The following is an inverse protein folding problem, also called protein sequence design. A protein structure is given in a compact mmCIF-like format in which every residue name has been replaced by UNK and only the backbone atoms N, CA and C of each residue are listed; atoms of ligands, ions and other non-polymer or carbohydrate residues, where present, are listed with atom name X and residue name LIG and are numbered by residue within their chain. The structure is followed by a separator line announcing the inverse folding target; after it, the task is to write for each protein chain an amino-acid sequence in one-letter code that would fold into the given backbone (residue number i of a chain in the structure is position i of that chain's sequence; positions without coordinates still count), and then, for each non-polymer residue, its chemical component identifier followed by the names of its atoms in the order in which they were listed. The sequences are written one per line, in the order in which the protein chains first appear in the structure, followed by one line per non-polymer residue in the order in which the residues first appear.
data_IF_791459239734
#
_entry.id   IF_791459239734
#
_cell.length_a   1.000
_cell.length_b   1.000
_cell.length_c   1.000
_cell.angle_alpha   90.00
_cell.angle_beta   90.00
_cell.angle_gamma   90.00
#
_symmetry.space_group_name_H-M   'P 1'
#
loop_
_entity.id
_entity.type
_entity.pdbx_description
1 polymer ?
#
# COMPACT_ATOMS: atom_id res chain seq x y z
N UNK A 1 14.15 -6.10 3.23
CA UNK A 1 13.76 -5.32 2.01
C UNK A 1 12.93 -3.95 2.75
N UNK A 2 12.89 -3.08 1.92
CA UNK A 2 11.91 -1.47 1.93
C UNK A 2 11.06 -1.76 1.06
N UNK A 3 10.06 -1.60 1.54
CA UNK A 3 9.06 -0.99 0.33
C UNK A 3 9.03 0.27 -0.35
N UNK A 4 8.82 0.57 -0.83
CA UNK A 4 8.72 1.77 -1.72
C UNK A 4 7.17 2.85 -1.60
N UNK A 5 7.40 4.00 -1.77
CA UNK A 5 6.02 4.74 -1.86
C UNK A 5 5.75 5.15 -3.44
N UNK A 6 4.77 5.32 -3.67
CA UNK A 6 3.68 5.51 -4.59
C UNK A 6 3.39 6.69 -4.69
N UNK A 7 4.14 7.15 -5.76
CA UNK A 7 4.38 8.94 -5.97
C UNK A 7 3.41 9.44 -7.18
N UNK A 8 2.10 10.08 -7.55
CA UNK A 8 2.04 10.66 -8.37
C UNK A 8 2.94 11.41 -9.66
N UNK A 9 3.27 10.52 -10.82
CA UNK A 9 4.46 11.02 -11.89
C UNK A 9 4.05 12.45 -12.30
N UNK A 10 2.59 12.56 -12.47
CA UNK A 10 2.07 13.68 -13.33
C UNK A 10 0.96 14.74 -13.06
N UNK A 11 0.97 14.13 -11.56
CA UNK A 11 -0.48 14.85 -10.74
C UNK A 11 0.05 15.21 -9.91
N UNK A 12 -0.24 16.63 -9.20
CA UNK A 12 0.59 16.98 -7.91
C UNK A 12 -0.93 15.99 -6.48
N UNK A 13 -0.55 15.73 -5.96
CA UNK A 13 -1.15 15.05 -4.94
C UNK A 13 -2.00 15.36 -4.10
N UNK A 14 -3.11 14.96 -4.20
CA UNK A 14 -4.18 15.76 -3.02
C UNK A 14 -4.77 15.08 -2.41
N UNK A 15 -4.72 13.81 -2.09
CA UNK A 15 -4.68 12.52 -0.94
C UNK A 15 -3.39 11.92 -0.80
N UNK A 16 -3.10 11.34 0.55
CA UNK A 16 -2.36 10.90 1.56
C UNK A 16 -2.63 9.38 1.94
N UNK A 17 -2.18 8.21 1.59
CA UNK A 17 -2.93 7.16 1.67
C UNK A 17 -1.84 6.31 2.37
N UNK A 18 -2.15 6.03 3.99
CA UNK A 18 -1.11 5.65 4.73
C UNK A 18 -1.18 4.19 5.04
N UNK A 19 -0.75 3.32 4.56
CA UNK A 19 -0.79 1.66 5.38
C UNK A 19 -0.17 1.26 6.64
N UNK A 20 0.15 0.08 7.11
CA UNK A 20 0.86 -0.19 8.00
C UNK A 20 2.21 -0.08 8.04
N UNK A 21 2.43 -1.21 7.32
CA UNK A 21 3.94 -1.75 7.16
C UNK A 21 4.05 -2.68 5.78
N UNK A 22 5.08 -3.31 5.11
CA UNK A 22 5.38 -3.32 4.25
C UNK A 22 4.28 -5.09 4.00
N UNK A 23 4.34 -5.72 5.26
CA UNK A 23 3.84 -7.01 5.34
C UNK A 23 1.82 -7.39 5.27
N UNK A 24 1.45 -8.22 4.76
CA UNK A 24 0.09 -8.11 4.79
C UNK A 24 0.22 -9.29 6.58
N UNK A 25 -1.59 -8.47 7.24
CA UNK A 25 -1.55 -9.26 8.30
C UNK A 25 -1.40 -10.41 8.43
N UNK A 26 -1.97 -11.02 7.69
CA UNK A 26 -1.65 -12.65 7.49
C UNK A 26 -0.77 -13.58 6.95
N UNK A 27 -0.02 -13.05 6.37
CA UNK A 27 1.01 -13.28 5.59
C UNK A 27 2.10 -12.53 5.60
N UNK A 28 2.76 -13.65 5.02
CA UNK A 28 4.52 -13.25 4.78
C UNK A 28 5.19 -12.84 3.67
N UNK A 29 3.50 -12.22 2.94
CA UNK A 29 3.98 -11.20 1.68
C UNK A 29 4.21 -10.09 2.01
N UNK A 30 5.65 -9.52 1.41
CA UNK A 30 5.96 -8.49 1.50
C UNK A 30 5.31 -7.62 0.02
N UNK A 31 5.22 -6.58 0.34
CA UNK A 31 5.11 -5.48 -1.28
C UNK A 31 6.26 -4.68 -1.23
N UNK A 32 6.18 -4.53 -2.80
CA UNK A 32 7.56 -3.41 -3.16
C UNK A 32 7.09 -2.17 -3.16
N UNK A 33 6.50 -1.73 -3.34
CA UNK A 33 5.17 -0.14 -3.45
C UNK A 33 3.75 -0.56 -2.40
N UNK A 34 4.08 0.24 -1.65
CA UNK A 34 2.93 0.58 -0.39
C UNK A 34 1.41 -0.01 -0.96
N UNK A 35 1.11 -0.69 -0.51
CA UNK A 35 -0.73 -1.27 -0.62
C UNK A 35 -0.49 -1.93 -2.00
N UNK A 36 0.78 -2.26 -2.65
CA UNK A 36 0.40 -3.27 -3.94
C UNK A 36 0.04 -1.98 -4.61
N UNK A 37 0.59 -0.69 -4.83
CA UNK A 37 -0.54 0.33 -5.46
C UNK A 37 0.71 -0.06 -7.11
N UNK A 38 1.73 -0.53 -7.31
CA UNK A 38 2.37 -0.70 -9.09
C UNK A 38 1.36 -2.03 -9.64
N UNK A 39 0.47 -2.67 -8.88
CA UNK A 39 -0.13 -3.82 -9.44
C UNK A 39 -1.63 -3.20 -9.95
N UNK A 40 -1.85 -1.94 -9.29
CA UNK A 40 -2.74 -0.96 -10.00
C UNK A 40 -2.49 -0.47 -10.99
N UNK A 41 -2.25 0.32 -10.96
CA UNK A 41 -1.17 0.84 -12.33
C UNK A 41 -0.49 0.41 -13.33
N UNK A 42 0.67 -0.28 -13.10
CA UNK A 42 1.21 -1.40 -14.07
C UNK A 42 0.34 -2.67 -14.69
N UNK A 43 -0.02 -2.42 -15.83
CA UNK A 43 -0.67 -3.32 -16.36
C UNK A 43 -0.17 -4.47 -17.35
N UNK A 44 1.11 -3.92 -17.08
CA UNK A 44 2.67 -5.26 -17.71
C UNK A 44 2.90 -6.42 -16.54
N UNK A 45 2.74 -5.89 -15.42
CA UNK A 45 3.02 -7.29 -14.30
C UNK A 45 2.03 -8.23 -14.10
N UNK A 46 2.26 -9.11 -14.66
CA UNK A 46 1.22 -10.53 -14.69
C UNK A 46 1.92 -11.53 -14.22
N UNK A 47 2.06 -12.27 -13.20
CA UNK A 47 2.73 -13.15 -12.32
C UNK A 47 1.51 -13.94 -11.94
N UNK A 48 1.67 -14.86 -11.14
CA UNK A 48 0.85 -15.66 -10.31
C UNK A 48 0.19 -15.39 -9.38
N UNK A 49 0.60 -14.22 -8.61
CA UNK A 49 -0.19 -13.63 -7.53
C UNK A 49 -0.98 -12.16 -8.26
N UNK A 50 -1.10 -11.87 -9.69
CA UNK A 50 -1.23 -10.67 -10.21
C UNK A 50 -2.60 -10.44 -9.41
N UNK A 51 -3.62 -11.15 -9.81
CA UNK A 51 -5.03 -10.98 -9.71
C UNK A 51 -5.57 -10.70 -8.10
N UNK A 52 -4.52 -11.44 -7.05
CA UNK A 52 -4.91 -11.11 -5.97
C UNK A 52 -4.11 -9.43 -5.26
N UNK A 53 -3.22 -9.54 -5.88
CA UNK A 53 -2.40 -8.27 -5.51
C UNK A 53 -2.94 -6.47 -5.72
N UNK A 54 -3.38 -7.23 -6.78
CA UNK A 54 -4.31 -5.89 -8.21
C UNK A 54 -5.58 -5.54 -6.95
N UNK A 55 -6.86 -7.08 -7.01
CA UNK A 55 -7.84 -6.85 -6.08
C UNK A 55 -7.42 -6.14 -4.98
N UNK A 56 -6.47 -6.13 -3.95
CA UNK A 56 -6.37 -5.32 -2.89
C UNK A 56 -5.59 -4.12 -3.17
N UNK A 57 -4.86 -3.96 -4.46
CA UNK A 57 -4.77 -2.33 -4.37
C UNK A 57 -5.57 -1.70 -4.94
N UNK A 58 -7.04 -2.21 -6.07
CA UNK A 58 -7.63 -2.11 -6.69
C UNK A 58 -8.91 -1.52 -5.18
N UNK A 59 -8.79 -2.08 -4.07
CA UNK A 59 -9.90 -2.14 -3.32
C UNK A 59 -9.75 -1.04 -2.31
N UNK A 60 -8.40 -0.57 -2.34
CA UNK A 60 -8.07 0.80 -1.39
C UNK A 60 -7.84 1.67 -2.40
N UNK A 61 -8.34 2.04 -3.58
CA UNK A 61 -8.58 2.86 -4.88
C UNK A 61 -9.89 2.94 -4.56
N UNK A 62 -10.80 2.35 -5.03
CA UNK A 62 -11.90 1.72 -4.63
C UNK A 62 -13.08 2.74 -3.99
N UNK A 63 -12.40 2.71 -2.39
CA UNK A 63 -12.58 2.85 -1.53
C UNK A 63 -12.67 4.30 -1.02
N UNK A 64 -11.30 4.73 -1.90
CA UNK A 64 -11.07 6.40 -1.59
C UNK A 64 -11.85 7.25 -2.90
N UNK A 65 -12.09 6.68 -3.62
CA UNK A 65 -12.96 7.21 -4.62
C UNK A 65 -14.45 7.27 -4.24
N UNK A 66 -15.05 6.13 -3.59
CA UNK A 66 -15.91 6.07 -3.10
C UNK A 66 -16.56 7.29 -1.87
N UNK A 67 -15.74 6.98 -0.93
CA UNK A 67 -15.71 8.49 -0.03
C UNK A 67 -15.44 9.84 -0.17
N UNK A 68 -14.77 9.99 -1.66
CA UNK A 68 -14.73 11.68 -1.89
C UNK A 68 -15.49 11.53 -2.98
N UNK A 69 -16.49 10.72 -3.21
CA UNK A 69 -17.59 10.63 -4.49
C UNK A 69 -16.77 11.25 -5.72
N UNK A 70 -15.72 10.27 -6.23
CA UNK A 70 -14.67 10.34 -7.18
C UNK A 70 -14.34 11.63 -7.07
N UNK A 71 -13.98 12.76 -6.70
CA UNK A 71 -13.32 14.27 -6.71
C UNK A 71 -11.57 13.43 -6.97
N UNK A 72 -11.39 13.10 -6.27
CA UNK A 72 -9.98 12.48 -5.89
C UNK A 72 -9.84 11.05 -6.86
N UNK A 73 -8.91 11.19 -7.95
CA UNK A 73 -8.26 10.24 -9.14
C UNK A 73 -7.40 9.29 -8.19
N UNK A 74 -7.28 7.72 -8.59
CA UNK A 74 -5.93 7.09 -8.01
C UNK A 74 -4.69 7.57 -8.43
N UNK A 75 -4.68 8.63 -9.51
CA UNK A 75 -3.62 8.56 -10.14
C UNK A 75 -2.91 9.92 -9.15
N UNK A 76 -4.01 10.48 -8.45
CA UNK A 76 -4.14 12.08 -7.33
C UNK A 76 -3.26 11.47 -6.07
N UNK A 77 -3.60 10.43 -5.93
CA UNK A 77 -2.76 9.73 -4.08
C UNK A 77 -1.27 9.56 -4.22
N UNK A 78 -0.80 10.21 -3.22
CA UNK A 78 0.19 9.80 -2.43
C UNK A 78 0.34 8.13 -1.61
N UNK A 79 1.18 7.43 -2.04
CA UNK A 79 0.58 6.02 -1.03
C UNK A 79 2.06 5.43 -0.56
N UNK A 80 1.65 5.60 0.59
CA UNK A 80 3.37 5.31 1.74
C UNK A 80 2.75 4.31 2.88
N UNK A 81 3.68 3.95 3.80
CA UNK A 81 3.16 2.79 4.98
C UNK A 81 3.82 3.45 6.18
N UNK A 82 3.12 3.95 7.63
CA UNK A 82 3.65 4.25 8.84
C UNK A 82 5.26 4.30 9.16
N UNK A 83 5.31 2.38 8.61
CA UNK A 83 6.75 1.88 8.36
C UNK A 83 6.85 1.71 7.32
N UNK A 84 8.00 1.82 6.71
CA UNK A 84 8.38 1.19 5.34
C UNK A 84 9.26 -0.49 4.96
N UNK A 85 9.98 -0.40 6.78
CA UNK A 85 10.81 -1.49 6.88
C UNK A 85 9.89 -2.23 7.83
N UNK A 86 9.79 -3.90 7.02
CA UNK A 86 9.41 -4.63 7.90
C UNK A 86 9.18 -5.24 9.12
N UNK A 87 8.08 -4.82 9.78
CA UNK A 87 8.64 -4.51 11.62
C UNK A 87 8.89 -6.07 11.79
N UNK A 88 9.26 -6.60 12.73
CA UNK A 88 8.61 -8.31 13.62
C UNK A 88 7.38 -8.33 13.86
N UNK A 89 6.62 -9.84 13.18
CA UNK A 89 5.83 -10.44 13.22
C UNK A 89 5.37 -9.89 14.67
N UNK A 90 4.13 -9.22 15.31
CA UNK A 90 3.65 -9.59 16.39
C UNK A 90 3.54 -11.01 16.88
N UNK A 91 3.57 -11.40 18.16
CA UNK A 91 2.91 -12.90 18.39
C UNK A 91 1.38 -12.18 18.10
N UNK A 92 0.69 -13.70 18.33
CA UNK A 92 -0.39 -13.63 17.24
C UNK A 92 -1.54 -13.22 18.56
N UNK A 93 -2.19 -11.91 17.92
CA UNK A 93 -3.30 -11.37 18.26
C UNK A 93 -2.84 -10.22 19.00
N UNK A 94 -1.40 -9.63 18.74
CA UNK A 94 -0.94 -8.69 19.50
C UNK A 94 -0.75 -7.54 18.65
N UNK A 95 -0.37 -6.46 18.70
CA UNK A 95 0.16 -5.36 17.99
C UNK A 95 1.56 -4.78 18.12
N UNK A 96 2.52 -4.82 17.09
CA UNK A 96 3.80 -4.39 17.39
C UNK A 96 4.10 -2.51 17.59
N UNK A 97 4.19 -1.96 18.16
CA UNK A 97 5.04 -1.19 18.53
C UNK A 97 5.81 -0.73 17.49
N UNK A 98 6.17 0.66 16.85
CA UNK A 98 7.51 1.05 15.88
C UNK A 98 8.42 1.27 16.59
N UNK A 99 9.46 0.81 16.74
CA UNK A 99 10.71 0.35 17.86
C UNK A 99 11.19 2.05 17.65
N UNK A 100 11.26 3.10 18.62
CA UNK A 100 12.42 4.12 18.67
C UNK A 100 13.50 3.79 18.42
N UNK A 101 14.58 4.59 17.36
CA UNK A 101 15.75 4.59 17.79
C UNK A 101 16.24 4.85 18.90
N UNK A 102 17.24 3.78 18.72
CA UNK A 102 18.49 3.76 19.96
C UNK A 102 19.82 4.40 19.80
#
# INVERSE_FOLDING_TARGET
MTTLDWKPKEHTPRALLIGHDPRLQLSDTQAEYALFANYYFDKTIKDRAFKSKQGLAAAAFNQISHITNGKIKPKEIYITNLCNSALPHALQSKTVYIPVEK
#
